data_IF_169882095547
#
_entry.id   IF_169882095547
#
_cell.length_a   1.000
_cell.length_b   1.000
_cell.length_c   1.000
_cell.angle_alpha   90.00
_cell.angle_beta   90.00
_cell.angle_gamma   90.00
#
_symmetry.space_group_name_H-M   'P 1'
#
loop_
_entity.id
_entity.type
_entity.pdbx_description
1 polymer ?
#
# COMPACT_ATOMS: atom_id res chain seq x y z
N UNK A 1 6.91 11.12 9.56
CA UNK A 1 6.38 9.28 8.91
C UNK A 1 4.81 9.56 10.31
N UNK A 2 5.21 9.95 11.18
CA UNK A 2 3.98 10.03 12.13
C UNK A 2 2.69 10.09 12.12
N UNK A 3 2.40 11.61 11.43
CA UNK A 3 1.20 11.70 11.06
C UNK A 3 0.27 11.05 9.66
N UNK A 4 0.37 10.04 8.96
CA UNK A 4 -0.01 9.18 7.96
C UNK A 4 -0.13 8.48 8.56
N UNK A 5 0.61 7.31 9.40
CA UNK A 5 0.60 6.49 10.31
C UNK A 5 -1.07 6.77 11.68
N UNK A 6 -1.04 8.11 11.97
CA UNK A 6 -2.14 8.28 13.00
C UNK A 6 -3.18 8.30 12.44
N UNK A 7 -3.07 8.88 10.92
CA UNK A 7 -4.58 9.00 10.20
C UNK A 7 -5.42 7.81 9.78
N UNK A 8 -4.39 6.46 9.51
CA UNK A 8 -5.28 5.85 9.19
C UNK A 8 -5.39 4.90 10.08
N UNK A 9 -4.46 4.78 11.65
CA UNK A 9 -5.18 4.05 12.82
C UNK A 9 -6.28 4.84 13.36
N UNK A 10 -5.93 6.52 13.83
CA UNK A 10 -6.72 6.63 15.04
C UNK A 10 -8.09 7.47 14.38
N UNK A 11 -8.28 7.41 12.72
CA UNK A 11 -9.30 8.12 12.28
C UNK A 11 -10.35 7.68 11.18
N UNK A 12 -9.43 7.18 10.22
CA UNK A 12 -10.08 5.73 9.29
C UNK A 12 -10.66 4.29 9.60
N UNK A 13 -9.81 3.83 10.80
CA UNK A 13 -9.79 2.64 11.62
C UNK A 13 -9.49 1.50 10.42
N UNK A 14 -8.50 2.09 9.24
CA UNK A 14 -8.12 0.97 7.79
C UNK A 14 -7.94 -0.63 8.64
N UNK A 15 -8.35 -1.55 8.23
CA UNK A 15 -8.16 -3.35 8.36
C UNK A 15 -6.65 -3.03 7.78
N UNK A 16 -5.69 -3.24 8.74
CA UNK A 16 -4.11 -3.66 8.27
C UNK A 16 -3.93 -4.79 7.02
N UNK A 17 -5.22 -5.51 6.83
CA UNK A 17 -4.65 -6.36 6.09
C UNK A 17 -5.06 -5.62 4.39
N UNK A 18 -5.31 -4.40 4.49
CA UNK A 18 -5.75 -3.50 3.45
C UNK A 18 -4.64 -2.99 2.80
N UNK A 19 -3.12 -2.96 3.80
CA UNK A 19 -2.37 -2.41 3.54
C UNK A 19 -1.71 -3.10 2.98
N UNK A 20 -1.53 -4.58 3.19
CA UNK A 20 -1.12 -5.60 2.32
C UNK A 20 -1.29 -6.26 1.02
N UNK A 21 -2.70 -5.96 0.95
CA UNK A 21 -3.52 -6.00 -0.67
C UNK A 21 -3.36 -4.75 -1.77
N UNK A 22 -2.92 -3.77 -0.54
CA UNK A 22 -2.27 -2.44 -1.52
C UNK A 22 -0.59 -2.73 -1.80
N UNK A 23 -0.21 -3.56 -1.54
CA UNK A 23 1.20 -3.95 -1.72
C UNK A 23 1.05 -4.32 -2.97
N UNK A 24 0.33 -5.98 -2.19
CA UNK A 24 0.53 -6.57 -3.82
C UNK A 24 0.03 -5.85 -5.03
N UNK A 25 -0.97 -5.21 -5.42
CA UNK A 25 -1.50 -4.29 -6.56
C UNK A 25 -0.26 -3.58 -6.43
N UNK A 26 0.24 -3.02 -5.90
CA UNK A 26 1.80 -1.99 -6.59
C UNK A 26 2.54 -2.94 -7.28
N UNK A 27 2.65 -3.88 -6.37
CA UNK A 27 3.79 -4.77 -7.05
C UNK A 27 3.52 -5.22 -8.53
N UNK A 28 2.26 -5.59 -8.52
CA UNK A 28 1.57 -6.11 -10.10
C UNK A 28 1.25 -4.75 -10.86
N UNK A 29 1.26 -4.18 -10.59
CA UNK A 29 1.28 -2.10 -10.86
C UNK A 29 2.53 -2.08 -11.36
N UNK A 30 3.82 -2.25 -11.22
CA UNK A 30 5.18 -1.59 -11.35
C UNK A 30 5.98 -2.90 -11.90
N UNK A 31 5.53 -4.42 -12.01
CA UNK A 31 5.57 -5.31 -12.54
C UNK A 31 5.33 -4.84 -14.48
N UNK A 32 3.80 -4.76 -14.03
CA UNK A 32 3.39 -4.57 -15.86
C UNK A 32 3.71 -3.26 -15.99
N UNK A 33 4.35 -2.42 -15.33
CA UNK A 33 5.00 -1.04 -15.87
C UNK A 33 6.33 -1.05 -16.21
N UNK A 34 7.46 -1.84 -15.73
CA UNK A 34 8.78 -2.14 -15.88
C UNK A 34 8.82 -3.27 -16.67
N UNK A 35 8.10 -4.30 -17.14
CA UNK A 35 8.23 -5.15 -17.77
C UNK A 35 9.53 -6.07 -17.56
N UNK A 36 10.14 -5.98 -18.12
CA UNK A 36 11.86 -7.14 -17.63
C UNK A 36 12.73 -5.83 -16.84
N UNK A 37 12.42 -4.62 -16.52
CA UNK A 37 13.56 -4.29 -15.98
C UNK A 37 12.64 -3.96 -14.58
N UNK A 38 11.80 -4.75 -14.22
CA UNK A 38 10.92 -5.30 -12.70
C UNK A 38 11.94 -6.60 -12.06
#
# INVERSE_FOLDING_TARGET
>A
FDKLSQLHSDKLHVDPQNFRLLGDNLIIALAAALGKDF
#
